data_IF_448000210686
#
_entry.id   IF_448000210686
#
_cell.length_a   1.000
_cell.length_b   1.000
_cell.length_c   1.000
_cell.angle_alpha   90.00
_cell.angle_beta   90.00
_cell.angle_gamma   90.00
#
_symmetry.space_group_name_H-M   'P 1'
#
loop_
_entity.id
_entity.type
_entity.pdbx_description
1 polymer ?
#
# COMPACT_ATOMS: atom_id res chain seq x y z
N UNK A 1 63.77 19.24 -0.31
CA UNK A 1 62.30 19.38 0.51
C UNK A 1 61.43 19.07 -0.05
N UNK A 2 60.77 17.64 0.19
CA UNK A 2 60.15 17.57 0.04
C UNK A 2 58.70 17.44 1.03
N UNK A 3 57.74 18.44 1.03
CA UNK A 3 56.58 18.86 1.75
C UNK A 3 55.41 17.44 1.34
N UNK A 4 55.32 16.69 2.86
CA UNK A 4 54.84 15.41 2.57
C UNK A 4 53.12 16.18 3.43
N UNK A 5 51.74 16.49 2.13
CA UNK A 5 51.18 16.59 2.99
C UNK A 5 50.23 15.88 3.40
N UNK A 6 50.43 15.65 4.85
CA UNK A 6 49.24 14.68 5.35
C UNK A 6 47.73 14.82 5.61
N UNK A 7 47.64 13.64 4.58
CA UNK A 7 45.98 13.33 4.77
C UNK A 7 45.37 13.61 5.83
N UNK A 8 44.46 13.95 5.95
CA UNK A 8 43.81 14.61 7.75
C UNK A 8 42.62 13.98 7.29
N UNK A 9 43.01 12.35 7.66
CA UNK A 9 41.67 11.53 8.39
C UNK A 9 40.81 11.81 9.10
N UNK A 10 40.17 12.63 9.01
CA UNK A 10 38.53 13.63 9.70
C UNK A 10 37.48 12.87 9.32
N UNK A 11 37.26 12.33 8.31
CA UNK A 11 35.53 12.04 7.89
C UNK A 11 35.91 10.40 7.65
N UNK A 12 36.79 9.70 8.30
CA UNK A 12 36.75 8.18 8.42
C UNK A 12 35.26 7.94 9.49
N UNK A 13 34.23 7.49 8.57
CA UNK A 13 32.92 7.09 9.83
C UNK A 13 33.62 5.65 10.29
N UNK A 14 33.42 5.83 11.82
CA UNK A 14 33.35 4.39 12.59
C UNK A 14 32.87 3.18 11.76
N UNK A 15 33.73 1.89 11.58
CA UNK A 15 32.98 0.87 10.91
C UNK A 15 32.01 0.46 12.42
N UNK A 16 30.79 0.11 10.94
CA UNK A 16 29.71 -0.34 12.04
C UNK A 16 28.90 0.82 12.03
N UNK A 17 28.77 2.11 11.86
CA UNK A 17 28.14 3.51 12.37
C UNK A 17 26.97 2.79 11.52
N UNK A 18 26.56 2.04 10.04
CA UNK A 18 25.31 2.17 9.35
C UNK A 18 25.22 0.75 9.79
N UNK A 19 23.80 0.46 10.11
CA UNK A 19 23.23 -1.39 9.89
C UNK A 19 23.46 -1.14 9.11
N UNK A 20 24.04 -2.46 8.44
CA UNK A 20 23.86 -3.07 7.30
C UNK A 20 22.57 -3.20 6.93
N UNK A 21 22.56 -2.44 5.58
CA UNK A 21 21.31 -2.57 4.97
C UNK A 21 20.60 -3.97 5.00
N UNK A 22 19.24 -4.08 5.11
CA UNK A 22 18.70 -5.58 5.35
C UNK A 22 18.56 -6.13 4.37
N UNK A 23 19.22 -7.51 3.56
CA UNK A 23 18.01 -8.13 2.24
C UNK A 23 17.18 -7.97 1.73
N UNK A 24 16.69 -7.64 0.58
CA UNK A 24 15.47 -8.06 0.20
C UNK A 24 15.25 -9.45 0.27
N UNK A 25 13.89 -9.60 0.92
CA UNK A 25 13.18 -10.91 1.40
C UNK A 25 12.03 -11.29 0.32
N UNK A 26 11.91 -12.37 0.07
CA UNK A 26 11.03 -13.26 -0.77
C UNK A 26 9.37 -13.66 -0.06
N UNK A 27 8.52 -13.48 -0.60
CA UNK A 27 6.97 -14.07 -0.02
C UNK A 27 6.20 -14.93 -1.03
N UNK A 28 5.78 -16.06 -1.12
CA UNK A 28 5.12 -16.83 -2.19
C UNK A 28 3.66 -16.14 -1.86
N UNK A 29 2.78 -15.96 -2.73
CA UNK A 29 1.28 -15.98 -2.61
C UNK A 29 0.64 -16.50 -3.98
N UNK A 30 -0.01 -17.73 -3.36
CA UNK A 30 -0.72 -18.64 -4.52
C UNK A 30 -2.23 -18.15 -4.28
N UNK A 31 -2.67 -17.78 -5.90
CA UNK A 31 -3.66 -17.09 -6.11
C UNK A 31 -5.07 -18.60 -6.15
N UNK A 32 -6.08 -18.45 -6.10
CA UNK A 32 -7.30 -19.46 -5.88
C UNK A 32 -6.97 -20.14 -7.10
N UNK A 33 -6.93 -19.51 -8.72
CA UNK A 33 -6.27 -20.45 -9.43
C UNK A 33 -5.03 -20.84 -9.70
N UNK A 34 -4.62 -21.00 -8.59
CA UNK A 34 -3.27 -21.62 -8.29
C UNK A 34 -2.14 -21.27 -9.14
N UNK A 35 -2.30 -19.98 -10.07
CA UNK A 35 -0.98 -19.09 -9.76
C UNK A 35 -0.22 -18.47 -9.14
N UNK A 36 1.33 -18.43 -9.13
CA UNK A 36 1.52 -18.18 -7.41
C UNK A 36 2.97 -16.91 -7.97
N UNK A 37 2.61 -15.81 -7.47
CA UNK A 37 3.50 -14.92 -7.60
C UNK A 37 4.74 -14.64 -6.04
N UNK A 38 5.67 -14.77 -6.33
CA UNK A 38 7.13 -14.44 -5.87
C UNK A 38 6.92 -13.14 -5.58
N UNK A 39 6.68 -12.49 -4.22
CA UNK A 39 6.82 -11.01 -4.60
C UNK A 39 8.02 -11.09 -3.50
N UNK A 40 9.19 -9.43 -4.15
CA UNK A 40 9.98 -9.27 -3.56
C UNK A 40 9.76 -8.24 -2.31
N UNK A 41 9.94 -8.54 -1.10
CA UNK A 41 10.12 -7.26 -0.19
C UNK A 41 11.36 -6.50 0.17
N UNK A 42 11.22 -5.55 -0.23
CA UNK A 42 12.00 -4.79 0.34
C UNK A 42 12.82 -5.03 1.72
N UNK A 43 14.30 -4.85 1.60
CA UNK A 43 15.06 -4.61 2.76
C UNK A 43 14.26 -3.94 4.19
N UNK A 44 15.25 -3.91 5.19
CA UNK A 44 14.58 -2.62 6.84
C UNK A 44 13.90 -1.57 5.72
N UNK A 45 12.80 -0.83 6.03
CA UNK A 45 12.41 0.23 5.88
C UNK A 45 11.65 1.21 6.32
N UNK A 46 12.01 2.58 6.84
CA UNK A 46 11.56 3.15 7.83
C UNK A 46 9.66 3.25 7.90
N UNK A 47 9.42 3.11 6.54
CA UNK A 47 8.05 3.22 5.81
C UNK A 47 7.14 1.83 6.16
N UNK A 48 7.90 0.87 6.34
CA UNK A 48 7.64 -0.33 6.95
C UNK A 48 7.03 -0.93 5.53
N UNK A 49 7.53 -0.97 4.49
CA UNK A 49 7.66 -1.68 2.90
C UNK A 49 8.01 -3.26 3.14
N UNK A 50 8.70 -3.42 4.07
CA UNK A 50 9.42 -4.67 4.08
C UNK A 50 8.49 -6.06 4.52
N UNK A 51 6.97 -5.89 4.89
CA UNK A 51 6.25 -6.76 5.14
C UNK A 51 5.15 -6.97 4.45
N UNK A 52 3.91 -7.63 4.20
CA UNK A 52 3.52 -8.03 3.23
C UNK A 52 1.78 -8.69 4.17
N UNK A 53 1.79 -6.62 4.99
CA UNK A 53 0.20 -6.66 5.68
C UNK A 53 -0.82 -7.56 5.38
N UNK A 54 -1.47 -8.18 6.39
CA UNK A 54 -3.17 -8.53 6.34
C UNK A 54 -3.72 -7.49 6.15
N UNK A 55 -3.84 -6.46 5.77
CA UNK A 55 -5.31 -6.00 4.76
C UNK A 55 -4.71 -6.16 3.45
N UNK A 56 -3.41 -6.03 2.88
CA UNK A 56 -3.15 -6.21 1.49
C UNK A 56 -3.19 -7.59 0.92
N UNK A 57 -3.01 -8.76 1.62
CA UNK A 57 -3.60 -10.05 1.63
C UNK A 57 -5.02 -10.31 1.96
N UNK A 58 -5.97 -9.57 2.62
CA UNK A 58 -7.31 -9.68 2.78
C UNK A 58 -7.90 -8.84 1.67
N UNK A 59 -7.57 -7.57 1.24
CA UNK A 59 -8.04 -7.57 -0.26
C UNK A 59 -7.77 -8.12 -1.38
N UNK A 60 -6.31 -8.61 -1.71
CA UNK A 60 -6.19 -9.74 -2.56
C UNK A 60 -7.31 -10.90 -2.44
N UNK A 61 -7.64 -11.66 -1.42
CA UNK A 61 -8.25 -12.62 -1.17
C UNK A 61 -10.18 -12.01 -1.64
N UNK A 62 -10.44 -10.83 -1.29
CA UNK A 62 -11.58 -10.31 -1.43
C UNK A 62 -12.18 -10.36 -3.19
N UNK A 63 -10.58 -9.65 -3.97
CA UNK A 63 -11.03 -9.40 -5.24
C UNK A 63 -10.80 -10.67 -5.81
N UNK A 64 -10.08 -11.75 -5.69
CA UNK A 64 -10.39 -13.23 -6.24
C UNK A 64 -11.59 -14.21 -5.81
N UNK A 65 -12.05 -13.40 -4.75
CA UNK A 65 -13.38 -14.36 -4.61
C UNK A 65 -14.69 -12.81 -5.41
N UNK A 66 -14.59 -11.56 -5.50
CA UNK A 66 -15.46 -11.19 -6.24
C UNK A 66 -14.62 -10.30 -7.75
N UNK A 67 -14.16 -10.73 -8.54
CA UNK A 67 -13.68 -9.88 -9.59
C UNK A 67 -14.21 -9.12 -10.24
N UNK A 68 -15.27 -9.27 -10.22
CA UNK A 68 -16.38 -8.27 -10.81
C UNK A 68 -15.95 -6.71 -10.26
N UNK A 69 -15.29 -6.79 -9.02
CA UNK A 69 -15.20 -5.44 -8.16
C UNK A 69 -13.86 -4.25 -8.60
N UNK A 70 -12.81 -5.36 -10.25
CA UNK A 70 -11.84 -4.69 -10.61
C UNK A 70 -11.96 -5.14 -12.06
N UNK A 71 -12.42 -5.95 -12.27
CA UNK A 71 -12.91 -6.35 -14.35
C UNK A 71 -13.17 -5.26 -15.11
N UNK A 72 -12.29 -4.98 -15.89
CA UNK A 72 -12.18 -3.53 -16.74
C UNK A 72 -12.44 -2.40 -15.95
N UNK A 73 -11.89 -2.27 -14.93
CA UNK A 73 -12.16 -0.18 -13.85
C UNK A 73 -10.83 -0.06 -13.93
N UNK A 74 -10.82 0.89 -14.35
CA UNK A 74 -9.17 1.72 -13.54
C UNK A 74 -8.75 1.61 -11.85
N UNK A 75 -8.01 1.07 -11.55
CA UNK A 75 -7.74 0.43 -10.23
C UNK A 75 -6.10 1.74 -9.50
N UNK A 76 -6.44 2.31 -8.60
CA UNK A 76 -5.41 3.19 -8.03
C UNK A 76 -5.05 2.44 -6.72
N UNK A 77 -3.90 2.41 -6.14
CA UNK A 77 -3.39 1.57 -4.72
C UNK A 77 -2.43 2.71 -4.50
N UNK A 78 -2.38 3.34 -3.37
CA UNK A 78 -1.87 3.83 -2.76
C UNK A 78 -1.36 3.18 -1.37
N UNK A 79 0.42 3.73 -0.82
CA UNK A 79 1.28 2.81 -0.33
C UNK A 79 1.55 1.30 -0.31
N UNK A 80 1.33 0.98 -1.44
CA UNK A 80 0.95 -0.90 -1.81
C UNK A 80 2.35 -1.14 -0.77
N UNK A 81 3.33 -0.84 -0.98
CA UNK A 81 4.58 -2.06 -0.45
C UNK A 81 4.80 -2.65 -1.24
N UNK A 82 4.29 -3.87 -1.33
CA UNK A 82 5.09 -5.14 -2.33
C UNK A 82 4.05 -5.20 -3.54
N UNK A 83 2.77 -4.41 -3.46
CA UNK A 83 1.94 -3.78 -4.36
C UNK A 83 0.87 -5.58 -4.56
N UNK A 84 0.42 -6.48 -3.48
CA UNK A 84 -0.03 -7.47 -4.12
C UNK A 84 -1.53 -7.12 -4.34
N UNK A 85 -2.54 -6.51 -3.60
CA UNK A 85 -3.83 -5.79 -4.17
C UNK A 85 -3.53 -5.69 -6.04
N UNK A 86 -2.59 -4.67 -6.05
CA UNK A 86 -2.90 -4.45 -7.81
C UNK A 86 -2.39 -4.88 -8.62
N UNK A 87 -1.35 -6.40 -7.96
CA UNK A 87 -1.03 -7.48 -8.94
C UNK A 87 -2.09 -8.36 -8.83
N UNK A 88 -3.27 -8.65 -8.13
CA UNK A 88 -4.08 -9.05 -8.45
C UNK A 88 -5.30 -8.85 -9.10
N UNK A 89 -5.09 -7.10 -8.92
CA UNK A 89 -6.33 -6.09 -9.73
C UNK A 89 -6.33 -6.49 -11.30
N UNK A 90 -4.56 -6.42 -11.44
CA UNK A 90 -4.28 -6.50 -13.11
C UNK A 90 -4.41 -8.24 -13.47
N UNK A 91 -4.31 -9.27 -13.04
CA UNK A 91 -4.99 -10.63 -13.16
C UNK A 91 -6.22 -10.59 -13.44
N UNK A 92 -6.63 -10.81 -12.78
CA UNK A 92 -8.59 -10.38 -12.58
C UNK A 92 -8.96 -9.38 -13.73
N UNK A 93 -8.37 -8.77 -14.68
CA UNK A 93 -8.44 -8.19 -15.87
C UNK A 93 -8.89 -6.43 -15.76
N UNK A 94 -8.17 -6.00 -14.73
CA UNK A 94 -8.43 -4.77 -14.41
C UNK A 94 -8.44 -4.02 -15.84
N UNK A 95 -8.57 -2.50 -16.15
CA UNK A 95 -8.69 -1.83 -17.63
C UNK A 95 -7.41 -1.12 -17.41
N UNK A 96 -6.53 -0.75 -16.32
CA UNK A 96 -5.52 0.03 -16.19
C UNK A 96 -5.66 -0.10 -14.23
N UNK A 97 -4.19 -0.56 -13.99
CA UNK A 97 -4.00 -0.22 -12.52
C UNK A 97 -2.72 0.62 -12.35
N UNK A 98 -2.94 1.58 -11.25
CA UNK A 98 -1.88 2.48 -11.25
C UNK A 98 -1.13 2.15 -9.64
N UNK A 99 -0.39 1.42 -9.23
CA UNK A 99 0.25 1.23 -7.90
C UNK A 99 1.18 2.22 -7.54
N UNK A 100 1.14 2.73 -6.36
CA UNK A 100 1.96 3.92 -5.88
C UNK A 100 2.30 3.61 -4.50
N UNK A 101 3.94 4.03 -4.15
CA UNK A 101 3.83 4.48 -2.97
C UNK A 101 4.65 6.00 -2.84
N UNK A 102 5.13 5.95 -1.41
CA UNK A 102 6.03 7.27 -1.19
C UNK A 102 7.12 7.08 -1.84
N UNK A 103 7.66 7.98 -2.60
CA UNK A 103 8.51 8.92 -3.20
C UNK A 103 9.86 8.09 -3.13
N UNK A 104 10.38 7.32 -2.59
CA UNK A 104 11.26 6.81 -2.22
C UNK A 104 11.92 5.76 -3.47
N UNK A 105 12.76 5.80 -3.63
CA UNK A 105 13.57 5.39 -4.43
C UNK A 105 13.97 3.63 -5.11
N UNK A 106 13.78 2.92 -3.36
CA UNK A 106 13.88 1.33 -3.13
C UNK A 106 12.27 0.73 -2.98
N UNK A 107 11.41 1.72 -2.39
CA UNK A 107 9.99 1.07 -2.98
C UNK A 107 9.73 0.97 -3.87
N UNK A 108 10.09 1.94 -4.98
CA UNK A 108 9.19 2.16 -6.37
C UNK A 108 9.97 1.38 -7.04
N UNK A 109 11.29 1.10 -7.07
CA UNK A 109 12.04 0.03 -7.45
C UNK A 109 11.72 -1.41 -7.29
N UNK A 110 11.33 -1.55 -6.12
CA UNK A 110 10.63 -2.63 -5.54
C UNK A 110 9.33 -3.81 -6.29
N UNK A 111 8.13 -1.66 -6.38
CA UNK A 111 6.82 -1.89 -7.21
C UNK A 111 7.36 -2.28 -8.33
N UNK A 112 8.08 -1.78 -9.04
CA UNK A 112 8.78 -2.33 -10.68
C UNK A 112 9.20 -3.54 -10.93
N UNK A 113 10.17 -4.10 -9.81
CA UNK A 113 10.30 -5.56 -9.59
C UNK A 113 9.53 -6.09 -9.54
N UNK A 114 8.26 -5.77 -8.76
CA UNK A 114 7.51 -7.04 -8.55
C UNK A 114 6.00 -7.31 -9.98
N UNK A 115 6.18 -5.97 -10.60
CA UNK A 115 5.22 -6.00 -11.74
C UNK A 115 6.08 -6.74 -12.57
N UNK A 116 7.29 -6.98 -12.71
CA UNK A 116 7.96 -6.93 -14.36
C UNK A 116 8.26 -8.75 -13.89
N UNK A 117 8.37 -9.02 -12.79
CA UNK A 117 8.39 -10.09 -12.42
C UNK A 117 6.89 -11.21 -12.23
N UNK A 118 5.68 -10.96 -12.13
CA UNK A 118 4.63 -11.45 -11.37
C UNK A 118 3.75 -11.02 -12.69
N UNK A 119 3.58 -9.97 -13.39
CA UNK A 119 2.78 -8.99 -14.22
C UNK A 119 3.07 -8.55 -15.43
N UNK A 120 4.31 -9.49 -16.17
CA UNK A 120 4.71 -8.43 -17.32
C UNK A 120 4.02 -7.51 -18.79
N UNK A 121 3.28 -8.18 -19.06
CA UNK A 121 2.24 -8.41 -19.88
C UNK A 121 0.98 -7.50 -19.14
N UNK A 122 0.53 -7.45 -18.29
CA UNK A 122 -0.39 -6.70 -17.62
C UNK A 122 -0.60 -4.97 -17.29
N UNK A 123 -1.89 -4.56 -17.79
CA UNK A 123 -1.68 -3.14 -17.73
C UNK A 123 -1.73 -2.21 -16.25
N UNK A 124 -0.32 -2.78 -15.29
CA UNK A 124 -0.45 -1.86 -14.65
C UNK A 124 1.43 -1.17 -14.74
N UNK A 125 1.55 -0.06 -14.10
CA UNK A 125 2.28 0.85 -13.49
C UNK A 125 2.89 1.07 -11.99
N UNK A 126 4.14 1.51 -11.66
CA UNK A 126 4.33 1.93 -10.76
C UNK A 126 4.41 3.56 -10.96
N UNK A 127 4.23 4.13 -9.79
CA UNK A 127 5.07 5.31 -9.58
C UNK A 127 4.81 5.73 -7.98
N UNK A 128 5.74 6.48 -7.97
CA UNK A 128 6.20 7.69 -6.54
C UNK A 128 5.15 8.45 -6.63
N UNK A 129 4.09 8.77 -5.29
CA UNK A 129 3.32 9.68 -5.25
C UNK A 129 3.13 9.87 -3.78
N UNK A 130 3.39 11.46 -3.30
CA UNK A 130 3.18 11.73 -1.87
C UNK A 130 1.77 12.18 -2.26
N UNK A 131 1.33 11.68 -0.41
CA UNK A 131 -0.54 11.82 -0.41
C UNK A 131 -0.63 13.65 -0.38
N UNK A 132 -1.73 13.87 -0.97
CA UNK A 132 -2.39 14.93 -0.51
C UNK A 132 -1.33 16.04 -1.91
N UNK A 133 -0.60 15.53 -2.45
CA UNK A 133 -0.16 16.26 -3.77
C UNK A 133 -1.19 16.66 -4.92
N UNK A 134 -0.82 16.78 -6.24
CA UNK A 134 -1.18 16.54 -7.27
C UNK A 134 -1.76 15.56 -8.00
N UNK A 135 -2.66 15.17 -8.23
CA UNK A 135 -3.12 13.92 -8.55
C UNK A 135 -2.80 13.48 -10.39
N UNK A 136 -2.70 14.86 -10.92
CA UNK A 136 -2.56 14.88 -12.65
C UNK A 136 -1.74 13.63 -13.00
N UNK A 137 -0.42 13.39 -12.92
CA UNK A 137 -0.04 12.32 -13.44
C UNK A 137 -0.48 10.79 -13.01
N UNK A 138 -1.26 10.99 -12.12
CA UNK A 138 -1.67 9.73 -11.86
C UNK A 138 -3.23 9.23 -12.83
N UNK A 139 -3.87 10.91 -12.93
CA UNK A 139 -4.84 10.24 -13.86
C UNK A 139 -4.66 10.42 -15.40
N UNK A 140 -3.29 10.91 -15.36
CA UNK A 140 -2.94 10.73 -17.16
C UNK A 140 -2.65 9.32 -17.84
N UNK A 141 -2.57 8.37 -16.68
CA UNK A 141 -1.97 7.16 -16.88
C UNK A 141 -3.76 6.04 -17.25
N UNK A 142 -4.49 7.00 -16.78
CA UNK A 142 -5.93 6.08 -17.11
C UNK A 142 -6.92 6.96 -18.37
N UNK A 143 -6.66 8.19 -18.69
CA UNK A 143 -7.39 8.52 -19.69
C UNK A 143 -7.64 7.66 -20.70
N UNK A 144 -8.66 7.84 -21.42
CA UNK A 144 -9.43 9.44 -20.95
C UNK A 144 -10.73 9.17 -20.01
N UNK A 145 -9.97 8.44 -19.12
CA UNK A 145 -11.09 8.56 -17.70
C UNK A 145 -10.21 9.60 -16.92
N UNK A 146 -10.84 10.08 -16.47
CA UNK A 146 -10.85 11.46 -15.52
C UNK A 146 -10.58 11.48 -14.05
N UNK A 147 -10.32 9.82 -13.27
CA UNK A 147 -10.63 9.39 -12.21
C UNK A 147 -10.41 7.78 -12.10
N UNK A 148 -10.43 7.24 -11.03
CA UNK A 148 -10.60 5.54 -11.09
C UNK A 148 -11.77 5.33 -10.35
N UNK A 149 -12.22 3.98 -10.62
CA UNK A 149 -13.09 3.26 -10.39
C UNK A 149 -13.21 2.87 -8.94
N UNK A 150 -11.84 2.51 -8.68
CA UNK A 150 -11.46 1.44 -7.29
C UNK A 150 -9.87 2.18 -6.94
N UNK A 151 -10.38 2.72 -5.67
CA UNK A 151 -9.09 3.06 -5.04
C UNK A 151 -8.98 2.02 -3.63
N UNK A 152 -7.45 1.79 -3.73
CA UNK A 152 -7.33 0.49 -2.41
C UNK A 152 -6.22 1.11 -1.74
N UNK A 153 -6.68 1.27 -0.06
CA UNK A 153 -6.07 1.69 0.94
C UNK A 153 -5.66 0.83 1.99
N UNK A 154 -5.13 -0.06 2.07
CA UNK A 154 -4.54 -1.57 2.49
C UNK A 154 -2.87 -0.86 3.92
N UNK A 155 -3.98 -1.06 4.92
CA UNK A 155 -3.05 -1.31 6.21
C UNK A 155 -2.33 0.69 6.25
N UNK A 156 -3.21 1.51 5.61
CA UNK A 156 -2.32 3.09 6.02
C UNK A 156 -2.95 3.97 7.14
N UNK A 157 -3.97 3.77 7.79
CA UNK A 157 -4.42 4.22 9.02
C UNK A 157 -3.52 4.29 10.11
N UNK A 158 -2.50 4.01 10.43
CA UNK A 158 -1.71 4.27 11.54
C UNK A 158 -0.93 5.08 11.44
N UNK A 159 -0.83 6.18 10.42
CA UNK A 159 -0.37 7.34 9.85
C UNK A 159 -1.10 8.49 10.01
N UNK A 160 -1.53 8.75 11.57
CA UNK A 160 -2.62 9.39 12.08
C UNK A 160 -2.03 10.90 10.85
N UNK A 161 -1.17 11.55 11.43
CA UNK A 161 -0.77 13.07 11.03
C UNK A 161 -1.11 13.13 9.19
N UNK A 162 -1.33 11.79 8.20
CA UNK A 162 -1.60 12.08 7.17
C UNK A 162 -2.92 11.49 6.75
N UNK A 163 -3.83 11.05 8.01
CA UNK A 163 -5.82 11.02 7.35
C UNK A 163 -5.93 12.34 6.63
N UNK A 164 -5.41 13.19 6.69
CA UNK A 164 -6.29 14.66 5.95
C UNK A 164 -5.70 14.78 4.66
N UNK A 165 -4.44 14.42 4.06
CA UNK A 165 -4.17 14.00 3.14
C UNK A 165 -4.31 12.99 2.26
N UNK A 166 -4.55 11.90 2.72
CA UNK A 166 -4.83 10.32 2.32
C UNK A 166 -6.71 10.40 1.43
N UNK A 167 -7.40 11.20 2.47
CA UNK A 167 -8.71 11.95 2.40
C UNK A 167 -8.76 12.98 1.15
N UNK A 168 -7.71 13.51 1.10
CA UNK A 168 -7.93 14.96 0.00
C UNK A 168 -7.29 13.97 -1.10
N UNK A 169 -6.51 13.00 -1.32
CA UNK A 169 -5.93 11.94 -2.42
C UNK A 169 -6.98 11.52 -3.04
N UNK A 170 -7.93 10.78 -1.83
CA UNK A 170 -9.32 9.98 -2.54
C UNK A 170 -10.32 10.69 -3.13
N UNK A 171 -10.73 11.48 -2.61
CA UNK A 171 -11.34 12.57 -3.19
C UNK A 171 -11.21 12.97 -4.34
N UNK A 172 -9.89 13.13 -4.87
CA UNK A 172 -9.25 14.01 -5.72
C UNK A 172 -9.48 12.88 -7.56
N UNK A 173 -9.21 11.58 -6.64
CA UNK A 173 -8.72 10.17 -7.39
C UNK A 173 -10.13 9.29 -8.07
N UNK A 174 -11.32 9.68 -6.97
CA UNK A 174 -11.66 8.75 -7.07
C UNK A 174 -13.25 9.10 -8.16
N UNK A 175 -13.51 8.18 -8.43
CA UNK A 175 -14.83 8.85 -9.74
C UNK A 175 -15.93 8.56 -9.03
N UNK A 176 -16.65 9.55 -9.44
CA UNK A 176 -18.51 9.72 -8.82
C UNK A 176 -19.22 8.53 -8.42
N UNK A 177 -19.14 7.06 -8.98
CA UNK A 177 -19.66 6.05 -8.98
C UNK A 177 -18.55 5.21 -8.44
N UNK A 178 -17.44 5.74 -8.37
CA UNK A 178 -16.15 4.70 -7.75
C UNK A 178 -16.47 4.24 -6.05
N UNK A 179 -15.60 3.17 -5.77
CA UNK A 179 -15.11 3.14 -4.72
C UNK A 179 -14.21 3.10 -4.05
N UNK A 180 -13.72 3.56 -3.03
CA UNK A 180 -12.30 3.15 -2.55
C UNK A 180 -12.75 2.27 -1.08
N UNK A 181 -11.54 1.16 -1.21
CA UNK A 181 -11.51 -0.15 -0.55
C UNK A 181 -10.71 0.23 0.68
N UNK A 182 -10.74 0.81 2.43
CA UNK A 182 -9.75 0.83 3.21
C UNK A 182 -10.08 -0.26 4.46
N UNK A 183 -8.65 -0.89 4.16
CA UNK A 183 -8.65 -2.08 4.96
C UNK A 183 -7.74 -2.03 5.86
N UNK A 184 -7.63 -2.38 7.06
CA UNK A 184 -6.72 -2.36 7.85
C UNK A 184 -7.09 -2.89 9.41
N UNK A 185 -5.67 -3.40 9.90
CA UNK A 185 -5.66 -3.82 10.86
C UNK A 185 -5.04 -3.13 12.30
N UNK A 186 -5.79 -3.24 13.71
CA UNK A 186 -5.54 -2.15 14.69
C UNK A 186 -4.41 -2.83 15.13
N UNK A 187 -3.18 -2.83 14.78
CA UNK A 187 -1.71 -3.33 15.51
C UNK A 187 -1.21 -2.80 17.05
N UNK A 188 -2.00 -1.34 16.83
CA UNK A 188 -1.79 -1.08 18.35
C UNK A 188 -3.11 -0.69 18.42
N UNK A 189 -3.51 -1.44 19.14
CA UNK A 189 -5.17 -1.18 19.99
C UNK A 189 -5.62 -0.27 21.03
N UNK A 190 -4.62 0.32 21.50
CA UNK A 190 -4.80 1.50 22.15
C UNK A 190 -5.27 2.65 21.19
N UNK A 191 -4.62 2.77 19.63
CA UNK A 191 -4.64 3.78 19.24
C UNK A 191 -5.97 3.66 18.30
N UNK A 192 -6.56 2.80 18.48
CA UNK A 192 -7.80 2.49 17.44
C UNK A 192 -9.14 3.68 17.24
N UNK A 193 -9.17 4.45 18.04
CA UNK A 193 -9.99 5.46 17.81
C UNK A 193 -9.11 6.66 16.81
N UNK A 194 -8.02 6.60 17.05
CA UNK A 194 -7.56 7.72 15.54
C UNK A 194 -7.26 6.85 15.05
N UNK A 195 -7.14 5.59 14.79
CA UNK A 195 -7.66 5.30 13.17
C UNK A 195 -8.51 4.84 12.83
N UNK A 196 -9.69 4.67 13.09
CA UNK A 196 -11.41 5.65 13.01
C UNK A 196 -11.56 6.95 12.38
N UNK A 197 -10.76 8.04 13.33
CA UNK A 197 -10.75 9.46 12.68
C UNK A 197 -10.88 9.06 11.56
N UNK A 198 -10.20 8.30 10.91
CA UNK A 198 -9.76 8.87 9.20
C UNK A 198 -11.64 8.95 8.44
N UNK A 199 -12.37 8.13 8.90
CA UNK A 199 -13.68 8.09 8.28
C UNK A 199 -14.36 8.82 8.96
N UNK A 200 -14.24 9.49 10.18
CA UNK A 200 -15.25 10.89 10.11
C UNK A 200 -14.53 12.21 9.04
N UNK A 201 -13.08 11.95 8.85
CA UNK A 201 -12.84 13.31 8.11
C UNK A 201 -13.02 12.70 6.39
N UNK A 202 -13.03 11.40 6.27
CA UNK A 202 -14.18 10.94 4.78
C UNK A 202 -15.20 11.70 4.57
N UNK A 203 -15.92 11.44 5.88
CA UNK A 203 -17.51 11.76 6.00
C UNK A 203 -17.66 13.11 5.53
N UNK A 204 -17.07 13.69 6.53
CA UNK A 204 -16.67 15.55 6.83
C UNK A 204 -16.19 16.03 5.04
N UNK A 205 -15.88 15.19 4.27
CA UNK A 205 -15.16 15.25 3.17
C UNK A 205 -16.04 14.61 1.71
N UNK A 206 -17.95 14.48 2.41
CA UNK A 206 -18.82 13.98 1.49
C UNK A 206 -18.75 12.37 0.75
N UNK A 207 -18.01 11.39 1.71
CA UNK A 207 -17.53 10.45 1.59
C UNK A 207 -18.82 10.02 2.54
N UNK A 208 -19.45 8.85 2.10
CA UNK A 208 -20.38 7.47 2.46
C UNK A 208 -19.29 6.69 2.86
N UNK A 209 -19.79 6.14 4.19
CA UNK A 209 -18.41 5.16 5.01
C UNK A 209 -19.23 3.64 5.47
N UNK A 210 -19.10 2.32 4.62
CA UNK A 210 -20.29 1.10 4.74
C UNK A 210 -18.54 0.59 5.55
N UNK A 211 -19.17 -0.36 6.92
CA UNK A 211 -18.55 -1.68 7.12
C UNK A 211 -18.60 -2.71 6.09
N UNK A 212 -17.72 -3.71 5.63
CA UNK A 212 -18.31 -4.63 4.62
C UNK A 212 -17.37 -5.49 5.05
N UNK A 213 -16.17 -5.61 5.88
CA UNK A 213 -15.80 -6.84 6.30
C UNK A 213 -15.01 -6.95 7.75
N UNK A 214 -15.21 -8.46 8.51
CA UNK A 214 -14.64 -8.02 9.80
C UNK A 214 -13.77 -9.84 9.67
N UNK A 215 -12.86 -9.73 9.50
CA UNK A 215 -11.86 -11.01 9.19
C UNK A 215 -10.64 -11.28 9.74
N UNK A 216 -11.30 -12.13 11.21
CA UNK A 216 -10.08 -12.86 12.52
C UNK A 216 -9.31 -13.58 11.45
N UNK A 217 -7.58 -13.42 11.41
CA UNK A 217 -6.96 -14.08 11.09
C UNK A 217 -6.37 -15.50 11.87
N UNK A 218 -5.54 -15.80 11.63
CA UNK A 218 -5.27 -17.17 12.27
C UNK A 218 -4.63 -16.65 13.36
N UNK A 219 -3.80 -16.59 13.36
CA UNK A 219 -2.54 -15.45 14.33
C UNK A 219 -2.19 -14.10 14.00
N UNK A 220 -1.53 -13.10 14.48
CA UNK A 220 -1.13 -12.07 15.06
C UNK A 220 0.26 -12.08 13.92
N UNK A 221 0.17 -11.25 13.34
CA UNK A 221 1.63 -10.51 12.47
C UNK A 221 2.64 -10.35 13.42
N UNK A 222 2.88 -9.88 14.07
CA UNK A 222 3.44 -9.43 15.59
C UNK A 222 3.62 -9.79 17.19
N UNK A 223 3.72 -11.35 17.11
CA UNK A 223 3.94 -12.03 18.73
C UNK A 223 3.62 -11.11 19.71
N UNK A 224 5.09 -10.41 19.73
CA UNK A 224 6.10 -9.83 20.87
C UNK A 224 5.07 -8.33 21.12
N UNK A 225 3.90 -8.08 20.33
CA UNK A 225 3.36 -6.80 20.78
C UNK A 225 2.07 -6.62 21.55
N UNK A 226 2.27 -5.90 22.22
CA UNK A 226 0.90 -5.46 23.78
C UNK A 226 -0.26 -5.00 22.92
N UNK A 227 -0.86 -5.52 23.94
CA UNK A 227 -2.31 -5.31 23.93
C UNK A 227 -3.58 -6.19 23.48
N UNK A 228 -4.55 -5.92 23.04
CA UNK A 228 -5.81 -6.89 22.98
C UNK A 228 -5.24 -7.90 21.76
N UNK A 229 -5.21 -9.16 21.35
CA UNK A 229 -4.75 -10.16 20.59
C UNK A 229 -5.77 -10.01 20.06
N UNK A 230 -6.85 -10.13 19.38
CA UNK A 230 -8.30 -10.46 19.13
C UNK A 230 -8.01 -9.22 18.24
N UNK A 231 -8.22 -8.17 18.76
CA UNK A 231 -8.23 -6.60 17.65
C UNK A 231 -6.30 -6.51 16.66
N UNK A 232 -5.10 -7.06 17.33
CA UNK A 232 -4.14 -7.16 16.41
C UNK A 232 -3.74 -8.12 15.53
N UNK A 233 -5.13 -9.30 15.56
CA UNK A 233 -5.23 -10.24 13.95
C UNK A 233 -6.73 -9.95 13.56
N UNK A 234 -7.90 -9.02 13.62
CA UNK A 234 -8.80 -8.42 12.87
C UNK A 234 -8.74 -7.69 11.79
N UNK A 235 -8.84 -7.87 10.54
CA UNK A 235 -8.58 -7.15 9.99
C UNK A 235 -10.00 -6.61 9.65
N UNK A 236 -10.01 -5.29 9.45
CA UNK A 236 -11.78 -4.39 9.26
C UNK A 236 -11.38 -3.99 7.92
N UNK A 237 -12.28 -4.20 7.28
CA UNK A 237 -12.67 -3.25 5.92
C UNK A 237 -14.27 -2.59 5.42
N UNK A 238 -13.77 -1.62 5.03
CA UNK A 238 -15.03 -0.51 4.54
C UNK A 238 -14.84 0.02 3.46
N UNK A 239 -15.98 0.33 2.60
CA UNK A 239 -16.02 0.92 1.70
C UNK A 239 -16.39 2.64 1.91
N UNK A 240 -15.99 3.17 0.58
CA UNK A 240 -15.99 4.83 0.81
C UNK A 240 -16.63 5.17 -0.36
N UNK A 241 -17.72 5.85 -0.82
CA UNK A 241 -18.44 6.09 -2.01
C UNK A 241 -18.70 7.77 -1.79
N UNK A 242 -18.39 8.28 -2.71
CA UNK A 242 -19.84 9.64 -3.01
C UNK A 242 -21.40 9.49 -2.57
N UNK A 243 -21.37 10.43 -0.95
CA UNK A 243 -22.75 10.55 -0.74
C UNK A 243 -24.05 10.81 -1.56
#
# INVERSE_FOLDING_TARGET
MSDSEGELGIFEEPEGFYEAEKEPTFVEYTLQSGLKLNLRLVGHNPLWGHFLWNAGRTIALHFESNPQLVKSKTVLELGAGAGLPSLISAHLSAKRVVVTDYPDADLITNLSYNIEACAPSLPIVAKGFLWGADTSALIEEVKPDEAFDVLILADLLFNHSEHKKLVQTVTKSLKQDGTALVFFTPYRPWLLEKDLAFFDLAKESGLKVDKVLEKVMDKVMFEEDPGDELLRRTVFGYELRWA
#
